data_IF_261957551763
#
_entry.id   IF_261957551763
#
_cell.length_a   1.000
_cell.length_b   1.000
_cell.length_c   1.000
_cell.angle_alpha   90.00
_cell.angle_beta   90.00
_cell.angle_gamma   90.00
#
_symmetry.space_group_name_H-M   'P 1'
#
loop_
_entity.id
_entity.type
_entity.pdbx_description
1 polymer ?
#
# COMPACT_ATOMS: atom_id res chain seq x y z
N UNK A 1 -25.80 -54.96 40.17
CA UNK A 1 -25.67 -53.58 39.23
C UNK A 1 -26.26 -54.31 38.28
N UNK A 2 -26.73 -55.68 37.11
CA UNK A 2 -27.17 -56.58 36.62
C UNK A 2 -25.85 -56.51 35.65
N UNK A 3 -25.25 -58.19 35.31
CA UNK A 3 -24.73 -58.21 33.89
C UNK A 3 -24.83 -57.49 32.50
N UNK A 4 -26.49 -57.68 31.91
CA UNK A 4 -27.44 -56.80 31.23
C UNK A 4 -27.20 -55.68 31.59
N UNK A 5 -26.86 -54.83 32.46
CA UNK A 5 -26.57 -53.43 32.46
C UNK A 5 -24.97 -53.17 32.05
N UNK A 6 -24.76 -54.00 32.82
CA UNK A 6 -22.80 -53.14 32.14
C UNK A 6 -22.86 -53.67 30.74
N UNK A 7 -23.08 -54.55 30.33
CA UNK A 7 -23.41 -54.74 28.94
C UNK A 7 -23.62 -53.90 27.59
N UNK A 8 -25.09 -53.20 28.17
CA UNK A 8 -25.33 -52.25 27.72
C UNK A 8 -24.32 -50.40 27.19
N UNK A 9 -23.70 -50.32 28.88
CA UNK A 9 -23.24 -49.70 29.03
C UNK A 9 -21.87 -49.83 28.34
N UNK A 10 -21.23 -50.49 28.26
CA UNK A 10 -19.98 -50.95 27.18
C UNK A 10 -20.06 -50.88 25.58
N UNK A 11 -21.44 -51.50 25.02
CA UNK A 11 -21.62 -50.93 23.98
C UNK A 11 -21.70 -49.72 23.82
N UNK A 12 -22.46 -48.20 24.76
CA UNK A 12 -22.60 -47.11 24.18
C UNK A 12 -21.28 -46.59 24.70
N UNK A 13 -20.41 -46.85 25.33
CA UNK A 13 -19.28 -46.42 25.65
C UNK A 13 -18.23 -46.45 24.07
N UNK A 14 -17.95 -48.22 23.65
CA UNK A 14 -17.63 -48.47 22.48
C UNK A 14 -18.01 -47.70 21.76
N UNK A 15 -19.44 -47.71 21.22
CA UNK A 15 -19.99 -46.22 20.28
C UNK A 15 -20.04 -44.85 20.43
N UNK A 16 -19.49 -44.27 21.33
CA UNK A 16 -19.15 -43.07 21.57
C UNK A 16 -18.28 -43.20 21.14
N UNK A 17 -17.11 -43.67 21.60
CA UNK A 17 -15.44 -44.08 21.47
C UNK A 17 -15.39 -43.97 19.61
N UNK A 18 -16.07 -44.87 19.12
CA UNK A 18 -16.15 -44.50 17.22
C UNK A 18 -16.81 -43.26 17.21
N UNK A 19 -17.75 -42.99 17.31
CA UNK A 19 -18.27 -41.14 17.28
C UNK A 19 -17.18 -40.61 17.85
N UNK A 20 -17.14 -40.40 18.44
CA UNK A 20 -16.02 -39.64 18.78
C UNK A 20 -14.34 -39.40 18.01
N UNK A 21 -13.63 -40.63 17.98
CA UNK A 21 -12.79 -40.83 16.90
C UNK A 21 -13.23 -40.28 14.93
N UNK A 22 -14.42 -40.56 14.89
CA UNK A 22 -15.59 -40.12 13.52
C UNK A 22 -14.90 -38.89 13.09
N UNK A 23 -15.30 -37.83 14.27
CA UNK A 23 -15.57 -36.46 14.33
C UNK A 23 -14.45 -35.83 14.64
N UNK A 24 -13.28 -36.04 15.18
CA UNK A 24 -11.51 -35.92 15.34
C UNK A 24 -11.05 -35.98 13.83
N UNK A 25 -11.13 -37.38 13.03
CA UNK A 25 -10.98 -37.36 11.84
C UNK A 25 -11.68 -36.39 10.60
N UNK A 26 -12.75 -36.18 10.70
CA UNK A 26 -14.03 -34.79 9.96
C UNK A 26 -13.18 -33.81 10.19
N UNK A 27 -13.04 -33.56 11.49
CA UNK A 27 -12.27 -32.37 11.83
C UNK A 27 -11.09 -31.90 11.38
N UNK A 28 -10.19 -33.21 11.77
CA UNK A 28 -8.91 -32.85 11.06
C UNK A 28 -8.70 -32.77 9.49
N UNK A 29 -9.62 -32.89 8.35
CA UNK A 29 -9.22 -32.95 7.31
C UNK A 29 -10.21 -31.85 7.06
N UNK A 30 -11.30 -31.14 7.78
CA UNK A 30 -11.75 -29.68 7.02
C UNK A 30 -10.62 -28.88 7.69
N UNK A 31 -9.83 -29.08 8.65
CA UNK A 31 -9.04 -28.39 9.53
C UNK A 31 -8.14 -28.25 7.99
N UNK A 32 -7.34 -29.33 7.44
CA UNK A 32 -6.27 -29.44 6.42
C UNK A 32 -6.98 -28.90 5.44
N UNK A 33 -8.16 -29.01 4.99
CA UNK A 33 -8.49 -28.59 3.85
C UNK A 33 -8.82 -27.03 3.94
N UNK A 34 -8.94 -26.46 4.68
CA UNK A 34 -9.07 -25.01 5.23
C UNK A 34 -7.57 -24.07 4.98
N UNK A 35 -6.72 -24.82 5.82
CA UNK A 35 -5.63 -24.09 5.95
C UNK A 35 -4.84 -24.62 4.63
N UNK A 36 -5.52 -25.00 3.45
CA UNK A 36 -5.06 -25.38 2.34
C UNK A 36 -5.17 -24.90 1.21
N UNK A 37 -6.55 -24.01 1.80
CA UNK A 37 -7.56 -23.11 1.25
C UNK A 37 -8.24 -24.01 -0.37
N UNK A 38 -8.39 -24.90 0.20
CA UNK A 38 -9.17 -25.98 -1.06
C UNK A 38 -10.55 -25.22 -1.39
N UNK A 39 -11.20 -25.11 0.11
CA UNK A 39 -12.65 -24.64 0.05
C UNK A 39 -12.91 -23.61 -0.33
N UNK A 40 -11.96 -22.39 0.54
CA UNK A 40 -12.05 -21.16 0.49
C UNK A 40 -11.15 -20.60 0.89
N UNK A 41 -10.60 -19.68 -0.34
CA UNK A 41 -9.07 -19.01 -0.15
C UNK A 41 -9.33 -17.98 1.01
N UNK A 42 -8.53 -18.57 2.69
CA UNK A 42 -8.28 -18.12 3.63
C UNK A 42 -7.59 -16.89 3.51
N UNK A 43 -7.18 -15.87 4.68
CA UNK A 43 -6.31 -14.74 4.31
C UNK A 43 -4.94 -15.08 4.06
N UNK A 44 -4.54 -16.21 5.26
CA UNK A 44 -3.15 -16.39 4.98
C UNK A 44 -2.66 -17.20 3.74
N UNK A 45 -3.61 -18.20 3.10
CA UNK A 45 -3.18 -18.73 1.77
C UNK A 45 -3.60 -17.75 0.29
N UNK A 46 -4.42 -16.45 0.77
CA UNK A 46 -3.77 -15.31 -0.45
C UNK A 46 -2.87 -14.46 0.21
N UNK A 47 -2.09 -13.95 1.24
CA UNK A 47 -0.85 -13.35 1.67
C UNK A 47 -0.12 -14.31 1.12
N UNK A 48 0.08 -15.54 1.40
CA UNK A 48 0.92 -16.71 0.44
C UNK A 48 0.94 -16.61 -0.75
N UNK A 49 0.03 -16.45 -1.68
CA UNK A 49 0.00 -16.47 -3.66
C UNK A 49 0.68 -14.79 -3.33
N UNK A 50 -0.18 -13.54 -2.78
CA UNK A 50 0.59 -12.65 -2.98
C UNK A 50 2.24 -12.18 -2.75
N UNK A 51 2.72 -12.82 -1.84
CA UNK A 51 4.14 -12.92 -1.64
C UNK A 51 4.86 -13.80 -2.95
N UNK A 52 4.06 -14.62 -2.85
CA UNK A 52 4.86 -15.18 -4.44
C UNK A 52 4.49 -14.82 -5.70
N UNK A 53 3.95 -14.48 -5.86
CA UNK A 53 3.36 -13.21 -7.03
C UNK A 53 4.58 -11.81 -6.96
N UNK A 54 4.63 -11.24 -5.76
CA UNK A 54 5.57 -10.29 -5.45
C UNK A 54 7.22 -10.35 -5.78
N UNK A 55 7.52 -12.07 -5.44
CA UNK A 55 8.61 -12.47 -5.41
C UNK A 55 9.62 -12.83 -6.76
N UNK A 56 8.12 -12.79 -7.76
CA UNK A 56 7.94 -13.29 -9.06
C UNK A 56 8.56 -11.78 -9.54
N UNK A 57 7.33 -10.76 -9.18
CA UNK A 57 7.38 -9.43 -10.36
C UNK A 57 9.40 -9.45 -10.02
N UNK A 58 9.31 -9.18 -8.55
CA UNK A 58 11.08 -8.59 -7.99
C UNK A 58 12.17 -8.76 -8.87
N UNK A 59 12.13 -10.89 -9.43
CA UNK A 59 12.67 -11.57 -9.87
C UNK A 59 12.81 -11.08 -11.34
N UNK A 60 11.38 -10.27 -11.63
CA UNK A 60 11.31 -10.27 -13.33
C UNK A 60 11.96 -8.61 -13.29
N UNK A 61 12.04 -7.82 -12.78
CA UNK A 61 12.65 -6.67 -12.45
C UNK A 61 14.22 -6.49 -12.70
N UNK A 62 14.55 -7.69 -12.02
CA UNK A 62 16.04 -7.45 -11.45
C UNK A 62 16.37 -8.69 -12.81
N UNK A 63 15.83 -9.85 -13.73
CA UNK A 63 16.42 -10.26 -14.51
C UNK A 63 16.31 -9.55 -15.70
N UNK A 64 15.19 -8.41 -16.26
CA UNK A 64 15.07 -7.36 -16.81
C UNK A 64 16.46 -6.49 -16.58
N UNK A 65 16.67 -6.14 -16.24
CA UNK A 65 18.02 -5.23 -15.48
C UNK A 65 16.90 -3.34 -15.81
N UNK A 66 15.80 -3.42 -15.29
CA UNK A 66 15.00 -2.18 -15.01
C UNK A 66 15.35 -1.14 -14.20
N UNK A 67 15.72 -0.25 -14.52
CA UNK A 67 16.29 0.59 -13.62
C UNK A 67 15.63 1.95 -13.37
N UNK A 68 15.69 2.92 -12.27
CA UNK A 68 14.76 4.01 -12.23
C UNK A 68 14.76 4.71 -13.23
N UNK A 69 14.01 4.98 -14.07
CA UNK A 69 13.71 6.26 -15.00
C UNK A 69 14.06 7.44 -14.92
N UNK A 70 14.87 8.21 -15.93
CA UNK A 70 15.32 9.22 -15.55
C UNK A 70 13.85 10.09 -15.45
N UNK A 71 13.95 11.36 -14.75
CA UNK A 71 12.66 11.91 -14.27
C UNK A 71 13.53 13.35 -15.16
N UNK A 72 12.80 13.78 -16.39
CA UNK A 72 12.93 14.78 -16.91
C UNK A 72 11.83 15.49 -17.55
N UNK A 73 11.82 16.53 -16.89
CA UNK A 73 10.32 17.27 -17.57
C UNK A 73 10.96 18.48 -18.08
N UNK A 74 10.20 19.61 -18.40
CA UNK A 74 10.33 21.25 -18.93
C UNK A 74 8.75 21.63 -18.94
N UNK A 75 7.73 21.04 -18.75
CA UNK A 75 5.65 21.55 -18.83
C UNK A 75 5.41 20.70 -18.04
N UNK A 76 4.69 20.82 -17.44
CA UNK A 76 3.27 20.20 -17.05
C UNK A 76 2.71 18.43 -17.35
N UNK A 77 2.62 18.45 -18.82
CA UNK A 77 2.51 17.39 -19.54
C UNK A 77 3.95 16.38 -19.44
N UNK A 78 5.06 17.30 -19.50
CA UNK A 78 6.36 16.12 -19.31
C UNK A 78 6.27 15.58 -17.68
N UNK A 79 6.06 16.69 -16.95
CA UNK A 79 5.99 16.40 -15.59
C UNK A 79 5.60 15.16 -15.30
N UNK A 80 4.06 15.15 -16.08
CA UNK A 80 3.13 13.94 -15.36
C UNK A 80 3.56 12.83 -16.43
N UNK A 81 3.79 12.79 -17.35
CA UNK A 81 4.71 11.64 -17.91
C UNK A 81 5.78 10.95 -17.21
N UNK A 82 6.53 11.78 -16.84
CA UNK A 82 7.95 11.52 -15.98
C UNK A 82 7.32 10.55 -14.71
N UNK A 83 6.54 11.58 -14.14
CA UNK A 83 6.25 10.53 -12.65
C UNK A 83 5.43 9.47 -12.69
N UNK A 84 4.42 9.38 -14.00
CA UNK A 84 3.75 8.35 -14.12
C UNK A 84 4.63 7.14 -14.54
N UNK A 85 6.05 7.40 -15.59
CA UNK A 85 7.04 6.61 -15.58
C UNK A 85 7.27 5.82 -13.78
N UNK A 86 7.91 6.86 -13.49
CA UNK A 86 8.50 6.57 -12.03
C UNK A 86 7.57 5.74 -11.31
N UNK A 87 6.20 6.45 -10.87
CA UNK A 87 5.13 5.09 -10.21
C UNK A 87 4.56 3.79 -10.96
N UNK A 88 4.54 4.09 -12.11
CA UNK A 88 5.04 2.44 -13.06
C UNK A 88 6.22 1.38 -12.29
N UNK A 89 7.05 2.65 -12.55
CA UNK A 89 8.26 1.38 -12.37
C UNK A 89 8.52 1.05 -10.60
N UNK A 90 8.21 1.86 -9.65
CA UNK A 90 7.92 1.75 -8.25
C UNK A 90 6.67 0.74 -8.05
N UNK A 91 5.89 0.65 -9.03
CA UNK A 91 4.43 -0.56 -9.02
C UNK A 91 5.28 -2.11 -9.10
N UNK A 92 6.34 -2.01 -10.00
CA UNK A 92 7.02 -3.65 -10.13
C UNK A 92 7.42 -3.71 -8.93
N UNK A 93 8.13 -2.81 -7.46
CA UNK A 93 8.83 -3.32 -6.79
C UNK A 93 7.92 -3.05 -5.04
N UNK A 94 6.47 -2.40 -5.65
CA UNK A 94 5.88 -2.32 -4.08
C UNK A 94 4.65 -3.20 -4.13
N UNK A 95 4.33 -4.18 -3.14
CA UNK A 95 3.66 -5.08 -3.44
C UNK A 95 2.28 -4.65 -3.45
N UNK A 96 1.10 -5.05 -4.43
CA UNK A 96 -0.11 -4.73 -4.80
C UNK A 96 -1.08 -3.57 -3.38
N UNK A 97 -0.58 -4.89 -1.69
CA UNK A 97 -1.64 -3.85 -0.96
C UNK A 97 -1.10 -2.67 -1.08
N UNK A 98 0.43 -2.55 -0.85
CA UNK A 98 0.78 -1.20 -0.60
C UNK A 98 0.87 -0.36 -1.74
N UNK A 99 0.49 -0.39 -2.60
CA UNK A 99 -0.02 0.49 -3.96
C UNK A 99 -0.53 1.59 -3.91
N UNK A 100 -0.44 2.98 -4.44
CA UNK A 100 -1.31 4.24 -4.36
C UNK A 100 -1.46 4.03 -5.23
N UNK A 101 -3.17 4.95 -5.95
CA UNK A 101 -3.63 4.92 -6.81
C UNK A 101 -2.76 5.84 -7.41
N UNK A 102 -2.37 5.68 -8.81
CA UNK A 102 -1.17 6.95 -9.50
C UNK A 102 -1.87 8.08 -10.04
N UNK A 103 -2.98 8.21 -10.24
CA UNK A 103 -3.30 9.44 -10.50
C UNK A 103 -3.40 10.28 -9.32
N UNK A 104 -3.76 9.94 -7.94
CA UNK A 104 -3.61 10.49 -6.75
C UNK A 104 -1.75 11.04 -6.33
N UNK A 105 -1.10 9.98 -6.89
CA UNK A 105 0.36 10.18 -6.83
C UNK A 105 0.81 11.44 -7.37
N UNK A 106 0.32 11.37 -8.87
CA UNK A 106 0.98 12.29 -9.83
C UNK A 106 0.12 13.74 -9.47
N UNK A 107 -1.54 13.75 -8.96
CA UNK A 107 -2.45 15.03 -8.59
C UNK A 107 -1.30 16.18 -7.95
N UNK A 108 -1.06 14.80 -6.45
CA UNK A 108 -0.80 15.13 -5.37
C UNK A 108 1.06 16.15 -5.84
N UNK A 109 1.76 14.79 -6.12
CA UNK A 109 3.07 15.86 -6.59
C UNK A 109 3.28 17.21 -7.21
N UNK A 110 2.30 17.21 -8.36
CA UNK A 110 1.59 18.47 -9.31
C UNK A 110 1.36 19.57 -8.64
N UNK A 111 0.54 19.57 -7.25
CA UNK A 111 -0.27 20.29 -6.36
C UNK A 111 1.38 21.04 -5.46
N UNK A 112 1.86 20.11 -4.62
CA UNK A 112 2.98 20.11 -3.59
C UNK A 112 4.41 21.05 -4.10
N UNK A 113 4.44 20.49 -5.67
CA UNK A 113 5.99 20.93 -6.14
C UNK A 113 5.30 21.93 -6.94
N UNK A 114 3.78 22.33 -7.13
CA UNK A 114 4.21 23.76 -8.93
C UNK A 114 4.04 22.79 -9.62
N UNK A 115 3.78 21.70 -10.25
CA UNK A 115 4.10 20.89 -11.24
C UNK A 115 6.01 20.38 -11.61
N UNK A 116 6.44 20.18 -10.23
CA UNK A 116 7.83 20.25 -10.73
C UNK A 116 8.67 21.40 -10.39
N UNK A 117 7.73 22.66 -10.29
CA UNK A 117 8.66 24.36 -10.53
C UNK A 117 9.11 24.85 -9.48
N UNK A 118 8.73 24.14 -8.18
CA UNK A 118 9.02 24.51 -6.41
C UNK A 118 10.74 24.55 -6.65
N UNK A 119 11.45 25.14 -5.58
CA UNK A 119 12.56 25.28 -5.15
C UNK A 119 13.11 24.20 -4.62
N UNK A 120 11.81 23.47 -3.64
CA UNK A 120 12.34 21.90 -3.17
C UNK A 120 12.19 21.07 -4.53
N UNK A 121 11.84 21.25 -4.88
CA UNK A 121 11.78 19.71 -6.50
C UNK A 121 12.61 20.20 -7.51
N UNK A 122 13.09 21.49 -7.64
CA UNK A 122 14.57 21.67 -8.19
C UNK A 122 15.53 21.58 -7.92
N UNK A 123 15.90 22.26 -6.60
CA UNK A 123 17.18 21.97 -5.63
C UNK A 123 17.20 20.26 -4.49
N UNK A 124 16.31 19.82 -4.09
CA UNK A 124 15.97 18.87 -3.30
C UNK A 124 15.17 17.35 -3.75
N UNK A 125 14.79 17.30 -5.62
CA UNK A 125 14.46 16.52 -6.21
C UNK A 125 13.06 16.10 -5.12
N UNK A 126 12.24 17.05 -3.58
CA UNK A 126 11.43 16.94 -3.31
C UNK A 126 9.80 17.12 -3.83
N UNK A 127 9.31 16.20 -3.97
CA UNK A 127 8.26 16.64 -4.30
C UNK A 127 6.69 16.66 -3.71
N UNK A 128 6.91 16.52 -2.78
CA UNK A 128 5.72 16.16 -1.55
C UNK A 128 6.18 17.55 0.15
N UNK A 129 7.21 17.42 -0.62
CA UNK A 129 7.69 18.61 1.10
C UNK A 129 7.40 17.74 2.49
N UNK A 130 7.98 16.74 2.27
CA UNK A 130 7.95 15.60 3.12
C UNK A 130 9.04 16.39 4.43
N UNK A 131 9.29 16.37 5.74
CA UNK A 131 9.73 17.27 6.29
C UNK A 131 10.68 15.86 7.41
N UNK A 132 11.51 16.65 8.01
CA UNK A 132 12.64 15.68 8.79
C UNK A 132 12.71 16.64 10.05
N UNK A 133 12.82 16.07 11.17
CA UNK A 133 13.83 16.95 12.17
C UNK A 133 14.87 16.25 12.61
N UNK A 134 15.52 15.29 11.72
CA UNK A 134 16.75 14.45 12.10
C UNK A 134 17.73 15.20 11.07
N UNK A 135 18.90 15.94 11.90
CA UNK A 135 20.14 16.43 11.12
C UNK A 135 20.88 15.93 10.21
N UNK A 136 20.96 14.34 10.46
CA UNK A 136 21.51 13.56 9.68
C UNK A 136 20.91 13.34 8.19
N UNK A 137 19.69 13.90 7.82
CA UNK A 137 18.92 13.53 6.58
C UNK A 137 19.29 14.61 6.19
N UNK A 138 19.76 14.68 4.50
CA UNK A 138 19.98 15.75 3.78
C UNK A 138 18.91 16.08 3.75
N UNK A 139 18.47 17.49 4.02
CA UNK A 139 17.24 18.67 4.38
C UNK A 139 17.43 19.84 3.28
N UNK A 140 16.30 20.47 2.89
CA UNK A 140 16.51 22.23 3.24
C UNK A 140 15.68 22.89 3.85
N UNK A 141 15.69 24.09 4.13
CA UNK A 141 15.04 24.99 5.18
C UNK A 141 14.19 26.05 4.39
N UNK A 142 13.50 25.81 4.46
CA UNK A 142 12.29 27.06 4.33
C UNK A 142 12.86 28.03 3.72
N UNK A 143 12.82 29.22 3.13
CA UNK A 143 13.59 30.81 2.72
C UNK A 143 12.99 32.06 3.84
N UNK A 144 11.70 31.47 4.23
CA UNK A 144 11.13 32.47 5.44
C UNK A 144 10.82 31.68 6.45
N UNK A 145 11.69 30.79 7.04
CA UNK A 145 11.85 30.26 8.31
C UNK A 145 13.43 29.37 8.36
N UNK A 146 14.47 29.98 8.56
CA UNK A 146 15.95 29.41 7.73
C UNK A 146 16.17 27.93 9.43
N UNK A 147 16.08 29.27 10.57
CA UNK A 147 15.87 28.40 12.00
C UNK A 147 14.71 27.47 12.44
N UNK A 148 14.29 27.09 11.38
CA UNK A 148 13.26 25.68 12.05
C UNK A 148 14.07 24.85 12.32
N UNK A 149 13.65 23.90 13.37
CA UNK A 149 14.14 23.21 14.03
C UNK A 149 13.98 21.07 13.11
N UNK A 150 13.51 21.77 11.72
CA UNK A 150 13.01 20.84 11.01
C UNK A 150 12.95 21.35 9.12
N UNK A 151 13.34 20.47 8.92
CA UNK A 151 13.68 20.75 7.11
C UNK A 151 12.65 20.04 5.99
N UNK A 152 12.71 20.23 4.86
CA UNK A 152 12.25 19.54 3.80
C UNK A 152 13.40 18.72 3.53
N UNK A 153 13.14 17.41 3.36
CA UNK A 153 13.99 16.09 2.72
C UNK A 153 14.38 16.52 1.68
N UNK A 154 15.86 15.96 1.11
CA UNK A 154 16.53 16.18 -0.27
C UNK A 154 16.78 14.86 -0.56
N UNK A 155 16.64 14.33 -1.47
CA UNK A 155 16.16 12.96 -2.23
C UNK A 155 17.65 13.15 -3.49
N UNK A 156 18.20 11.60 -3.90
CA UNK A 156 19.25 11.71 -4.67
C UNK A 156 18.21 11.91 -6.16
N UNK A 157 16.90 11.19 -6.33
CA UNK A 157 16.03 11.39 -7.62
C UNK A 157 14.60 12.05 -7.10
N UNK A 158 13.80 12.20 -8.15
CA UNK A 158 12.21 12.85 -7.80
C UNK A 158 11.43 10.98 -7.31
N UNK A 159 11.99 10.27 -7.95
CA UNK A 159 11.92 8.88 -7.95
C UNK A 159 11.53 8.45 -6.25
N UNK A 160 12.99 8.63 -6.28
CA UNK A 160 12.89 8.58 -4.51
C UNK A 160 12.09 9.35 -3.61
N UNK A 161 11.41 10.70 -3.76
CA UNK A 161 10.55 10.85 -3.42
C UNK A 161 9.16 10.72 -3.09
N UNK A 162 8.67 10.39 -4.53
CA UNK A 162 7.91 9.39 -4.40
C UNK A 162 7.31 8.41 -3.75
N UNK A 163 8.49 7.47 -3.68
CA UNK A 163 8.86 6.39 -2.90
C UNK A 163 8.51 6.57 -1.69
N UNK A 164 9.06 7.99 -0.73
CA UNK A 164 9.26 8.04 0.42
C UNK A 164 7.90 8.41 0.96
N UNK A 165 6.94 9.30 -0.20
CA UNK A 165 5.59 9.29 -0.01
C UNK A 165 4.69 8.08 0.09
N UNK A 166 5.01 7.05 -0.52
CA UNK A 166 4.47 5.65 -0.70
C UNK A 166 4.68 5.45 0.47
N UNK A 167 5.95 5.11 1.56
CA UNK A 167 6.28 4.66 1.87
C UNK A 167 5.52 5.09 3.57
N UNK A 168 5.73 6.63 3.29
CA UNK A 168 5.06 7.08 4.41
C UNK A 168 3.24 7.13 4.86
N UNK A 169 2.83 7.12 4.04
CA UNK A 169 1.21 6.42 3.79
C UNK A 169 0.81 5.39 4.02
N UNK A 170 1.76 3.94 4.12
CA UNK A 170 1.91 2.80 3.86
C UNK A 170 2.45 2.81 5.71
N UNK A 171 2.97 3.27 6.28
CA UNK A 171 3.46 3.31 8.08
C UNK A 171 2.81 4.21 8.73
N UNK A 172 2.72 5.66 8.73
CA UNK A 172 2.30 6.23 9.41
C UNK A 172 0.89 5.90 9.86
N UNK A 173 0.91 5.89 11.17
CA UNK A 173 -0.44 5.91 11.64
C UNK A 173 -1.63 6.72 11.43
N UNK A 174 -1.76 7.66 11.27
CA UNK A 174 -2.52 8.89 10.39
C UNK A 174 -3.13 8.21 9.06
N UNK A 175 -2.75 7.65 8.78
CA UNK A 175 -3.31 7.01 7.57
C UNK A 175 -3.54 5.57 7.14
N UNK A 176 -4.12 4.69 8.74
CA UNK A 176 -4.79 4.12 8.65
C UNK A 176 -6.19 3.52 7.83
N UNK A 177 -7.05 4.51 8.18
CA UNK A 177 -8.05 4.46 7.51
C UNK A 177 -7.87 4.65 5.89
N UNK A 178 -6.76 5.32 5.57
CA UNK A 178 -6.61 5.37 3.81
C UNK A 178 -6.16 3.77 3.51
N UNK A 179 -5.21 3.37 4.36
CA UNK A 179 -5.02 1.81 4.12
C UNK A 179 -6.24 0.77 4.19
N UNK A 180 -6.80 0.71 5.47
CA UNK A 180 -8.12 0.26 5.08
C UNK A 180 -9.32 0.52 3.68
N UNK A 181 -9.44 1.73 3.46
CA UNK A 181 -10.27 2.07 2.69
C UNK A 181 -9.44 1.63 1.08
N UNK A 182 -8.44 1.70 0.88
CA UNK A 182 -7.62 1.16 0.00
C UNK A 182 -7.72 -0.31 -0.13
N UNK A 183 -7.47 -0.99 0.85
CA UNK A 183 -7.73 -2.76 0.47
C UNK A 183 -8.92 -3.20 0.01
N UNK A 184 -10.18 -2.51 0.72
CA UNK A 184 -11.56 -2.70 -0.03
C UNK A 184 -12.00 -2.06 -1.09
N UNK A 185 -11.23 -1.11 -1.64
CA UNK A 185 -11.21 -0.76 -3.20
C UNK A 185 -10.38 -1.85 -3.87
N UNK A 186 -9.45 -2.21 -4.15
CA UNK A 186 -8.56 -3.59 -4.39
C UNK A 186 -9.44 -4.46 -4.84
N UNK A 187 -9.57 -4.87 -4.44
CA UNK A 187 -11.09 -6.11 -4.43
C UNK A 187 -12.24 -5.75 -5.38
N UNK A 188 -12.74 -4.38 -5.44
CA UNK A 188 -13.27 -4.05 -6.49
C UNK A 188 -12.75 -4.11 -7.70
N UNK A 189 -11.29 -3.09 -7.72
CA UNK A 189 -10.83 -3.38 -9.27
C UNK A 189 -11.32 -1.87 -9.56
N UNK A 190 -11.20 -1.06 -9.37
CA UNK A 190 -11.94 0.57 -9.16
C UNK A 190 -11.45 1.54 -8.11
N UNK A 191 -10.94 2.60 -8.57
CA UNK A 191 -10.61 3.78 -7.54
C UNK A 191 -11.78 4.55 -7.33
N UNK A 192 -12.09 4.45 -6.18
CA UNK A 192 -13.45 6.02 -5.53
C UNK A 192 -12.08 6.60 -5.16
N UNK A 193 -11.47 7.57 -6.12
CA UNK A 193 -10.60 8.90 -5.69
C UNK A 193 -11.17 9.88 -4.41
N UNK A 194 -12.44 9.70 -4.51
CA UNK A 194 -13.34 10.69 -2.90
C UNK A 194 -13.49 10.18 -2.00
N UNK A 195 -13.48 8.75 -2.25
CA UNK A 195 -13.55 8.09 -0.74
C UNK A 195 -12.03 7.51 -0.03
N UNK A 196 -11.06 7.59 -1.20
CA UNK A 196 -9.89 7.70 -0.60
C UNK A 196 -9.32 9.21 -0.43
N UNK A 197 -9.29 10.06 -1.10
CA UNK A 197 -8.63 11.60 -0.76
C UNK A 197 -9.46 11.95 0.65
N UNK A 198 -10.63 11.87 1.03
CA UNK A 198 -11.12 12.03 2.39
C UNK A 198 -10.41 11.48 3.42
N UNK A 199 -9.50 10.44 3.64
CA UNK A 199 -9.04 9.27 4.04
C UNK A 199 -7.49 10.32 4.68
N UNK A 200 -6.93 11.44 3.27
CA UNK A 200 -5.77 11.86 3.37
C UNK A 200 -5.53 12.82 4.20
N UNK A 201 -6.60 13.21 5.23
CA UNK A 201 -6.84 14.34 5.95
C UNK A 201 -5.68 15.42 6.43
N UNK A 202 -4.39 14.02 7.18
CA UNK A 202 -3.55 14.15 8.34
C UNK A 202 -2.84 14.73 6.64
N UNK A 203 -2.93 15.03 5.66
CA UNK A 203 -1.44 15.22 4.88
C UNK A 203 -1.52 16.66 4.80
N UNK A 204 -2.26 17.05 4.91
CA UNK A 204 -2.56 18.85 4.64
C UNK A 204 -3.37 19.48 5.71
N UNK A 205 -3.01 20.96 6.07
CA UNK A 205 -4.14 21.25 7.09
C UNK A 205 -4.93 21.83 6.56
N UNK A 206 -4.95 21.94 5.24
CA UNK A 206 -6.28 23.02 3.75
C UNK A 206 -7.49 21.73 4.19
N UNK A 207 -8.90 21.71 4.77
CA UNK A 207 -9.90 21.82 4.94
C UNK A 207 -9.99 20.93 3.53
N UNK A 208 -9.77 21.90 2.38
CA UNK A 208 -10.36 21.61 0.88
C UNK A 208 -9.54 20.58 0.62
N UNK A 209 -8.32 20.13 0.94
CA UNK A 209 -7.09 19.42 -0.07
C UNK A 209 -7.70 18.13 -1.09
N UNK A 210 -9.17 17.90 -0.66
CA UNK A 210 -9.20 16.46 -1.10
C UNK A 210 -9.84 17.07 -2.37
N UNK A 211 -10.93 18.12 -2.18
CA UNK A 211 -10.97 18.53 -3.46
C UNK A 211 -10.41 19.19 -4.43
N UNK A 212 -9.08 19.76 -4.12
CA UNK A 212 -7.69 20.30 -4.58
C UNK A 212 -7.27 19.19 -5.78
N UNK A 213 -7.13 17.99 -4.77
CA UNK A 213 -6.59 16.58 -5.51
C UNK A 213 -7.32 16.19 -6.71
N UNK A 214 -8.83 16.22 -6.13
CA UNK A 214 -9.93 15.68 -6.96
C UNK A 214 -9.79 16.37 -8.92
N UNK A 215 -10.02 17.63 -8.29
CA UNK A 215 -10.27 18.51 -9.51
C UNK A 215 -8.81 18.77 -10.29
N UNK A 216 -7.58 18.25 -9.53
CA UNK A 216 -6.33 18.12 -10.29
C UNK A 216 -6.24 16.79 -11.03
N UNK A 217 -6.65 15.83 -10.58
CA UNK A 217 -6.94 14.22 -11.67
C UNK A 217 -8.21 14.68 -12.47
N UNK A 218 -9.09 15.10 -12.57
CA UNK A 218 -9.95 15.56 -13.18
C UNK A 218 -9.21 16.30 -14.85
N UNK A 219 -8.68 17.90 -14.44
CA UNK A 219 -8.49 19.11 -15.11
C UNK A 219 -6.99 18.11 -15.93
N UNK A 220 -6.64 17.57 -15.09
CA UNK A 220 -5.05 17.03 -15.73
C UNK A 220 -5.46 15.72 -16.60
N UNK A 221 -6.61 15.40 -16.82
CA UNK A 221 -6.62 14.03 -17.26
C UNK A 221 -5.99 12.67 -16.98
N UNK A 222 -6.24 12.73 -15.78
CA UNK A 222 -5.28 11.69 -15.28
C UNK A 222 -5.47 9.92 -14.80
N UNK A 223 -4.61 9.13 -15.52
CA UNK A 223 -5.33 8.36 -15.91
C UNK A 223 -5.81 6.97 -14.54
#
# INVERSE_FOLDING_TARGET
MTRRTYAKIQDILVKAKYGLMFLTVIATILGAAFFSGTFYPNTWTLDKIEDEIHKKELNQVTLLGLKEPEFEYKDKSTFIKATLKCVEYLNYTTDRLSRVPTSMIIAMAGIESGWGTSRFAQEGNALFGVRTWDDNTPQMKAKGNPDAEWGVKKYKTKCESVKDMIATINRHRAYKEFREEREDQIDDGKWDYRRLMVRMSAWSTNPDYHEIVLQAIVDSKLP
#
